data_IF_586815434073
#
_entry.id   IF_586815434073
#
_cell.length_a   1.000
_cell.length_b   1.000
_cell.length_c   1.000
_cell.angle_alpha   90.00
_cell.angle_beta   90.00
_cell.angle_gamma   90.00
#
_symmetry.space_group_name_H-M   'P 1'
#
loop_
_entity.id
_entity.type
_entity.pdbx_description
1 polymer ?
#
# COMPACT_ATOMS: atom_id res chain seq x y z
N UNK A 1 5.13 -23.03 -14.99
CA UNK A 1 4.31 -23.98 -14.36
C UNK A 1 3.04 -24.02 -14.26
N UNK A 2 1.96 -25.08 -14.77
CA UNK A 2 0.86 -24.56 -14.71
C UNK A 2 0.57 -24.69 -13.03
N UNK A 3 -0.15 -23.69 -12.72
CA UNK A 3 -0.78 -24.07 -10.77
C UNK A 3 -2.01 -24.96 -11.57
N UNK A 4 -1.81 -26.34 -10.85
CA UNK A 4 -3.20 -27.02 -10.75
C UNK A 4 -4.10 -26.09 -9.54
N UNK A 5 -5.02 -25.70 -10.29
CA UNK A 5 -6.43 -25.46 -9.36
C UNK A 5 -6.68 -26.35 -8.06
N UNK A 6 -6.35 -26.09 -6.76
CA UNK A 6 -6.33 -27.11 -6.10
C UNK A 6 -8.39 -26.30 -5.36
N UNK A 7 -8.82 -26.86 -5.28
CA UNK A 7 -9.92 -26.65 -5.24
C UNK A 7 -10.33 -26.41 -3.60
N UNK A 8 -10.19 -25.07 -3.03
CA UNK A 8 -10.03 -24.31 -1.46
C UNK A 8 -11.21 -24.45 -1.13
N UNK A 9 -11.62 -24.27 0.25
CA UNK A 9 -12.81 -24.17 0.51
C UNK A 9 -12.81 -21.97 2.08
N UNK A 10 -11.48 -21.42 1.03
CA UNK A 10 -11.08 -20.39 1.45
C UNK A 10 -10.66 -20.00 0.06
N UNK A 11 -11.46 -18.96 -0.56
CA UNK A 11 -11.20 -18.24 -1.61
C UNK A 11 -10.50 -16.42 -0.94
N UNK A 12 -9.47 -16.35 -1.55
CA UNK A 12 -9.19 -15.04 -1.03
C UNK A 12 -9.45 -14.02 -2.39
N UNK A 13 -10.93 -13.27 -2.13
CA UNK A 13 -11.31 -12.40 -2.72
C UNK A 13 -10.46 -11.05 -2.71
N UNK A 14 -10.12 -10.95 -3.98
CA UNK A 14 -9.78 -9.31 -3.99
C UNK A 14 -10.61 -8.27 -4.69
N UNK A 15 -10.73 -7.10 -3.72
CA UNK A 15 -11.53 -6.59 -4.31
C UNK A 15 -10.75 -5.32 -4.98
N UNK A 16 -11.34 -5.36 -6.65
CA UNK A 16 -11.23 -4.61 -7.57
C UNK A 16 -11.02 -3.50 -7.39
N UNK A 17 -10.40 -2.32 -7.66
CA UNK A 17 -10.23 -1.09 -7.78
C UNK A 17 -11.44 -0.53 -8.91
N UNK A 18 -12.50 -0.26 -8.09
CA UNK A 18 -13.93 -0.28 -8.09
C UNK A 18 -15.14 1.46 -7.73
N UNK A 19 -16.07 1.56 -8.00
CA UNK A 19 -16.57 2.49 -7.57
C UNK A 19 -17.26 1.67 -6.45
N UNK A 20 -17.62 -0.08 -6.29
CA UNK A 20 -18.13 -0.72 -5.67
C UNK A 20 -16.95 -0.94 -4.14
N UNK A 21 -15.97 -1.07 -4.45
CA UNK A 21 -15.70 -0.74 -3.29
C UNK A 21 -15.35 0.41 -2.88
N UNK A 22 -15.11 1.29 -3.48
CA UNK A 22 -15.38 2.97 -2.67
C UNK A 22 -16.17 2.91 -2.11
N UNK A 23 -17.80 2.71 -2.57
CA UNK A 23 -18.59 2.71 -1.75
C UNK A 23 -18.86 1.39 -0.83
N UNK A 24 -18.53 0.28 -0.62
CA UNK A 24 -18.00 -1.06 0.57
C UNK A 24 -17.67 0.04 1.58
N UNK A 25 -16.35 0.82 1.43
CA UNK A 25 -15.64 1.53 2.49
C UNK A 25 -15.85 3.09 2.45
N UNK A 26 -17.44 3.56 2.65
CA UNK A 26 -18.02 4.66 2.80
C UNK A 26 -17.40 5.59 2.04
N UNK A 27 -16.77 5.70 0.63
CA UNK A 27 -16.55 6.77 -0.23
C UNK A 27 -17.01 7.06 -1.50
N UNK A 28 -16.88 8.56 -1.87
CA UNK A 28 -17.98 8.92 -2.87
C UNK A 28 -17.02 7.93 -4.16
N UNK A 29 -17.55 8.08 -5.77
CA UNK A 29 -17.15 7.85 -6.83
C UNK A 29 -15.65 9.20 -6.94
N UNK A 30 -14.46 8.33 -7.37
CA UNK A 30 -13.67 9.32 -7.51
C UNK A 30 -12.37 8.26 -8.05
N UNK A 31 -11.03 9.11 -8.46
CA UNK A 31 -10.33 8.25 -9.19
C UNK A 31 -9.46 7.83 -8.43
N UNK A 32 -8.99 6.58 -8.95
CA UNK A 32 -7.68 5.91 -7.99
C UNK A 32 -7.12 5.63 -9.12
N UNK A 33 -5.85 6.22 -8.34
CA UNK A 33 -4.76 6.46 -9.15
C UNK A 33 -3.13 5.66 -8.35
N UNK A 34 -2.74 5.68 -9.44
CA UNK A 34 -1.33 4.99 -8.67
C UNK A 34 0.17 5.72 -10.28
N UNK A 35 1.72 5.44 -9.55
CA UNK A 35 2.24 5.44 -10.54
C UNK A 35 2.74 4.71 -11.45
N UNK A 36 2.58 4.96 -13.03
CA UNK A 36 3.12 4.11 -14.26
C UNK A 36 3.98 3.04 -13.94
N UNK A 37 3.72 1.58 -14.00
CA UNK A 37 4.92 0.51 -14.10
C UNK A 37 5.93 0.74 -15.70
N UNK A 38 4.66 0.88 -16.51
CA UNK A 38 5.37 0.63 -17.67
C UNK A 38 6.42 0.63 -17.82
N UNK A 39 7.05 2.15 -17.53
CA UNK A 39 8.83 2.15 -18.36
C UNK A 39 9.35 1.78 -17.25
N UNK A 40 9.06 1.34 -16.17
CA UNK A 40 10.07 0.55 -15.50
C UNK A 40 9.83 -0.77 -16.11
N UNK A 41 9.04 -1.79 -15.77
CA UNK A 41 9.12 -3.05 -16.66
C UNK A 41 9.99 -2.98 -18.29
N UNK A 42 9.69 -1.81 -18.82
CA UNK A 42 10.08 -2.08 -20.32
C UNK A 42 11.72 -2.33 -20.20
N UNK A 43 12.12 -0.84 -19.27
CA UNK A 43 13.97 -0.77 -19.06
C UNK A 43 13.93 -2.54 -18.62
N UNK A 44 13.70 -2.84 -17.21
CA UNK A 44 13.79 -4.41 -16.72
C UNK A 44 14.02 -5.43 -17.82
N UNK A 45 13.35 -5.64 -18.89
CA UNK A 45 12.89 -6.42 -19.92
C UNK A 45 13.89 -6.60 -20.48
N UNK A 46 13.90 -5.04 -21.22
CA UNK A 46 14.98 -4.34 -22.03
C UNK A 46 16.52 -5.14 -21.91
N UNK A 47 16.94 -4.73 -20.83
CA UNK A 47 18.21 -4.83 -20.50
C UNK A 47 18.63 -6.06 -19.03
N UNK A 48 17.41 -6.33 -18.67
CA UNK A 48 17.42 -7.66 -18.21
C UNK A 48 18.32 -7.34 -16.68
N UNK A 49 18.06 -6.53 -16.03
CA UNK A 49 18.47 -5.47 -15.21
C UNK A 49 17.58 -5.85 -13.80
N UNK A 50 17.22 -7.24 -13.57
CA UNK A 50 16.42 -7.66 -12.20
C UNK A 50 17.56 -7.62 -11.04
N UNK A 51 18.72 -7.64 -11.44
CA UNK A 51 19.84 -7.96 -10.39
C UNK A 51 20.31 -6.34 -9.82
N UNK A 52 19.74 -5.30 -10.65
CA UNK A 52 20.14 -3.68 -10.29
C UNK A 52 19.54 -3.24 -10.05
N UNK A 53 19.44 -3.03 -8.24
CA UNK A 53 19.07 -2.53 -7.28
C UNK A 53 18.44 -0.76 -7.85
N UNK A 54 19.29 0.00 -8.26
CA UNK A 54 19.42 0.97 -8.45
C UNK A 54 18.52 1.74 -9.79
N UNK A 55 18.35 0.51 -10.42
CA UNK A 55 17.37 0.62 -11.54
C UNK A 55 15.51 0.68 -11.34
N UNK A 56 15.41 0.32 -9.63
CA UNK A 56 14.31 -0.17 -9.23
C UNK A 56 13.67 1.66 -8.18
N UNK A 57 14.41 2.00 -7.71
CA UNK A 57 13.62 2.98 -6.83
C UNK A 57 13.55 4.36 -7.01
N UNK A 58 14.41 5.14 -6.94
CA UNK A 58 14.14 6.76 -7.23
C UNK A 58 13.99 7.43 -8.25
N UNK A 59 15.09 6.74 -9.35
CA UNK A 59 14.74 7.06 -10.85
C UNK A 59 13.18 6.75 -11.33
N UNK A 60 12.57 5.66 -10.41
CA UNK A 60 11.26 5.32 -11.04
C UNK A 60 10.67 5.95 -10.61
N UNK A 61 10.25 6.56 -10.01
CA UNK A 61 9.23 7.28 -8.67
C UNK A 61 9.37 8.78 -9.47
N UNK A 62 10.59 9.41 -9.66
CA UNK A 62 10.54 10.54 -10.06
C UNK A 62 9.99 10.75 -11.63
N UNK A 63 10.48 9.75 -12.51
CA UNK A 63 10.13 9.69 -14.13
C UNK A 63 8.78 8.73 -14.08
N UNK A 64 8.27 8.47 -13.65
CA UNK A 64 6.88 7.70 -13.79
C UNK A 64 5.53 8.50 -14.09
N UNK A 65 5.04 8.19 -14.84
CA UNK A 65 3.83 8.67 -15.25
C UNK A 65 2.49 8.50 -14.11
N UNK A 66 1.79 9.42 -13.90
CA UNK A 66 0.25 9.26 -12.99
C UNK A 66 -0.69 8.67 -13.79
N UNK A 67 -0.73 7.34 -13.49
CA UNK A 67 -1.90 7.07 -14.11
C UNK A 67 -3.16 6.39 -13.21
N UNK A 68 -4.31 6.23 -14.07
CA UNK A 68 -5.61 5.63 -12.99
C UNK A 68 -5.93 4.28 -13.42
N UNK A 69 -6.74 3.93 -12.33
CA UNK A 69 -7.80 2.74 -12.83
C UNK A 69 -8.73 3.47 -13.67
N UNK A 70 -9.25 2.07 -14.33
CA UNK A 70 -10.58 3.01 -14.78
C UNK A 70 -10.73 4.40 -15.99
N UNK A 71 -9.24 4.41 -16.65
CA UNK A 71 -9.53 5.24 -17.55
C UNK A 71 -10.35 5.49 -18.50
N UNK A 72 -11.08 4.46 -19.04
CA UNK A 72 -12.49 5.00 -19.99
C UNK A 72 -13.27 5.70 -19.22
N UNK A 73 -13.64 5.48 -18.18
CA UNK A 73 -14.52 5.62 -16.98
C UNK A 73 -14.06 7.42 -17.35
N UNK A 74 -13.36 7.48 -16.98
CA UNK A 74 -12.32 8.99 -16.60
C UNK A 74 -12.47 9.57 -17.43
N UNK A 75 -12.34 9.01 -19.10
CA UNK A 75 -11.98 9.73 -20.26
C UNK A 75 -13.36 10.51 -20.41
N UNK A 76 -14.41 9.29 -20.08
CA UNK A 76 -16.23 9.97 -20.54
C UNK A 76 -17.06 10.29 -19.63
N UNK A 77 -16.38 11.03 -18.41
CA UNK A 77 -17.14 11.97 -17.29
C UNK A 77 -15.98 12.89 -17.22
N UNK A 78 -16.65 13.91 -17.49
CA UNK A 78 -16.29 15.52 -16.91
C UNK A 78 -15.99 15.36 -15.52
N UNK A 79 -16.60 15.02 -14.54
CA UNK A 79 -16.20 15.38 -13.60
C UNK A 79 -14.83 14.47 -12.60
N UNK A 80 -15.07 13.31 -13.41
CA UNK A 80 -13.68 12.20 -13.01
C UNK A 80 -12.46 12.62 -13.38
N UNK A 81 -12.69 13.34 -14.96
CA UNK A 81 -11.47 13.55 -15.58
C UNK A 81 -10.87 15.47 -15.25
N UNK A 82 -11.74 15.88 -14.63
CA UNK A 82 -11.08 17.00 -13.44
C UNK A 82 -10.46 16.53 -12.43
N UNK A 83 -11.32 15.38 -11.58
CA UNK A 83 -10.96 14.76 -9.86
C UNK A 83 -9.54 14.13 -10.72
N UNK A 84 -9.52 13.54 -11.40
CA UNK A 84 -8.18 12.63 -11.85
C UNK A 84 -6.93 13.65 -12.55
N UNK A 85 -7.38 15.06 -12.64
CA UNK A 85 -6.04 16.14 -13.24
C UNK A 85 -5.65 16.62 -12.13
N UNK A 86 -6.93 16.63 -10.72
CA UNK A 86 -6.15 17.61 -9.79
C UNK A 86 -5.53 16.27 -8.41
N UNK A 87 -6.32 14.91 -8.88
CA UNK A 87 -5.52 13.75 -8.32
C UNK A 87 -4.09 14.08 -8.69
N UNK A 88 -3.76 13.76 -9.74
CA UNK A 88 -2.34 13.69 -10.92
C UNK A 88 -1.70 15.00 -9.80
N UNK A 89 -2.14 16.37 -10.25
CA UNK A 89 -1.51 17.75 -9.70
C UNK A 89 -1.30 17.50 -8.29
N UNK A 90 -1.39 17.00 -7.47
CA UNK A 90 -1.41 16.76 -5.65
C UNK A 90 -0.29 15.46 -5.87
N UNK A 91 -0.01 14.59 -6.63
CA UNK A 91 0.74 13.80 -6.73
C UNK A 91 2.16 14.63 -7.15
N UNK A 92 2.20 15.12 -8.15
CA UNK A 92 3.16 15.71 -8.92
C UNK A 92 4.02 16.62 -8.40
N UNK A 93 2.99 17.18 -7.83
CA UNK A 93 3.70 18.44 -6.86
C UNK A 93 4.33 18.28 -5.06
N UNK A 94 3.73 17.20 -4.84
CA UNK A 94 4.46 16.26 -3.85
C UNK A 94 5.31 15.65 -4.03
N UNK A 95 5.79 14.92 -5.42
CA UNK A 95 6.80 14.49 -5.49
C UNK A 95 7.95 15.19 -6.19
N UNK A 96 7.50 16.83 -6.73
CA UNK A 96 8.55 17.83 -6.88
C UNK A 96 8.77 18.26 -5.51
N UNK A 97 8.27 18.15 -4.32
CA UNK A 97 8.79 18.79 -3.53
C UNK A 97 8.19 20.11 -3.00
N UNK A 98 6.61 20.44 -3.89
CA UNK A 98 6.25 21.45 -3.86
C UNK A 98 5.12 21.33 -2.60
N UNK A 99 4.27 20.32 -2.30
CA UNK A 99 3.42 20.16 -1.26
C UNK A 99 4.54 18.98 -0.41
N UNK A 100 3.86 19.24 0.94
CA UNK A 100 4.11 18.42 2.05
C UNK A 100 2.88 17.25 1.98
N UNK A 101 3.69 15.94 2.58
CA UNK A 101 2.78 14.73 2.79
C UNK A 101 1.36 15.47 3.15
N UNK A 102 1.50 16.17 4.71
CA UNK A 102 0.04 16.85 4.79
C UNK A 102 -0.70 17.47 3.91
N UNK A 103 0.48 18.15 3.26
CA UNK A 103 -0.84 18.74 2.14
C UNK A 103 -1.32 17.69 0.98
N UNK A 104 -0.87 16.98 0.89
CA UNK A 104 -1.13 16.15 -0.33
C UNK A 104 -2.02 14.79 -0.01
N UNK A 105 -1.45 13.74 1.21
CA UNK A 105 -2.42 12.99 1.58
C UNK A 105 -3.04 13.11 2.96
N UNK A 106 -4.10 12.22 3.22
CA UNK A 106 -4.58 11.99 4.89
C UNK A 106 -3.47 11.31 5.12
N UNK A 107 -2.86 12.01 6.25
CA UNK A 107 -1.84 11.43 6.97
C UNK A 107 -2.28 10.82 8.03
N UNK A 108 -3.50 10.58 8.62
CA UNK A 108 -3.99 9.76 9.63
C UNK A 108 -3.64 8.26 9.06
N UNK A 109 -4.09 7.65 7.87
CA UNK A 109 -4.50 6.70 7.24
C UNK A 109 -2.63 6.32 6.34
N UNK A 110 -2.30 7.29 6.10
CA UNK A 110 -1.00 7.32 5.53
C UNK A 110 -0.23 6.60 6.74
N UNK A 111 -0.01 7.31 7.63
CA UNK A 111 0.78 6.76 8.28
C UNK A 111 0.49 5.31 9.23
N UNK A 112 -0.73 4.93 9.27
CA UNK A 112 -0.85 3.69 9.76
C UNK A 112 -0.78 3.01 9.19
N UNK A 113 -0.84 3.58 7.26
CA UNK A 113 -0.25 1.94 6.60
C UNK A 113 1.21 1.87 6.75
N UNK A 114 2.17 3.00 6.89
CA UNK A 114 3.33 2.94 6.87
C UNK A 114 3.44 2.13 8.13
N UNK A 115 3.38 2.29 9.39
CA UNK A 115 3.56 1.79 10.68
C UNK A 115 2.78 0.11 11.02
N UNK A 116 2.04 0.18 10.43
CA UNK A 116 1.46 -1.24 10.08
C UNK A 116 2.25 -2.04 8.70
N UNK A 117 2.65 -1.31 8.36
CA UNK A 117 4.07 -2.27 6.80
C UNK A 117 5.13 -2.56 7.37
N UNK A 118 5.48 -1.05 8.69
CA UNK A 118 6.68 -1.84 9.53
C UNK A 118 6.44 -2.94 10.32
N UNK A 119 5.45 -3.10 10.89
CA UNK A 119 5.08 -3.95 11.92
C UNK A 119 5.13 -5.86 11.39
N UNK A 120 4.49 -5.36 10.00
CA UNK A 120 4.28 -6.78 9.45
C UNK A 120 5.29 -6.97 8.32
N UNK A 121 6.49 -6.29 8.38
CA UNK A 121 7.82 -6.23 7.33
C UNK A 121 7.04 -6.16 6.06
N UNK A 122 5.98 -5.41 5.91
CA UNK A 122 4.70 -5.23 4.32
C UNK A 122 5.01 -4.52 4.01
N UNK A 123 5.89 -4.25 3.53
CA UNK A 123 6.81 -2.67 2.57
C UNK A 123 6.64 -2.79 1.17
N UNK A 124 6.28 -3.70 0.39
CA UNK A 124 5.99 -4.59 -0.82
C UNK A 124 4.54 -3.56 -1.30
N UNK A 125 3.49 -3.32 -0.09
CA UNK A 125 2.61 -2.44 -0.81
C UNK A 125 2.44 -1.09 -0.67
N UNK A 126 3.39 -0.90 0.19
CA UNK A 126 3.88 0.89 0.30
C UNK A 126 4.97 1.62 -0.70
N UNK A 127 5.55 0.47 -1.82
CA UNK A 127 6.77 1.05 -2.66
C UNK A 127 5.92 1.72 -3.46
N UNK A 128 6.74 2.78 -4.26
CA UNK A 128 6.35 4.02 -5.09
C UNK A 128 5.81 3.16 -6.46
N UNK A 129 5.59 1.96 -7.16
CA UNK A 129 5.17 1.36 -8.36
C UNK A 129 4.40 0.36 -7.72
N UNK A 130 3.70 0.13 -6.70
CA UNK A 130 2.53 -0.53 -5.78
C UNK A 130 1.79 -0.16 -5.12
N UNK A 131 2.30 1.64 -4.18
CA UNK A 131 1.24 2.20 -3.83
C UNK A 131 -0.25 2.91 -4.52
N UNK A 132 -1.03 2.30 -4.33
CA UNK A 132 -2.33 2.44 -4.93
C UNK A 132 -3.50 3.91 -3.82
N UNK A 133 -3.89 4.90 -4.82
CA UNK A 133 -4.13 5.85 -3.64
C UNK A 133 -5.24 6.50 -4.34
N UNK A 134 -6.26 6.66 -3.53
CA UNK A 134 -8.14 7.07 -3.77
C UNK A 134 -7.50 8.71 -3.85
N UNK A 135 -8.48 9.47 -4.38
CA UNK A 135 -8.66 11.02 -4.45
C UNK A 135 -10.01 11.07 -3.75
N UNK A 136 -10.01 11.43 -2.84
CA UNK A 136 -10.95 12.07 -1.95
C UNK A 136 -11.51 13.67 -2.30
N UNK A 137 -12.48 13.50 -3.31
CA UNK A 137 -12.84 14.97 -3.66
C UNK A 137 -13.13 15.98 -2.56
N UNK A 138 -13.96 15.56 -1.30
CA UNK A 138 -14.34 16.39 -0.41
C UNK A 138 -13.65 16.74 0.20
N UNK A 139 -12.17 16.61 0.67
CA UNK A 139 -10.85 16.41 1.21
C UNK A 139 -9.91 17.65 0.18
N UNK A 140 -9.97 17.10 -0.89
CA UNK A 140 -8.58 17.17 -2.03
C UNK A 140 -7.55 16.36 -1.58
N UNK A 141 -7.47 15.57 -0.81
CA UNK A 141 -6.31 14.26 -0.61
C UNK A 141 -6.29 13.68 -0.78
N UNK A 142 -5.02 12.82 -1.01
CA UNK A 142 -4.90 11.50 -1.45
C UNK A 142 -4.82 10.59 -0.46
N UNK A 143 -5.96 9.30 0.06
CA UNK A 143 -5.88 8.27 0.70
C UNK A 143 -5.25 7.14 0.23
N UNK A 144 -4.02 6.53 0.84
CA UNK A 144 -3.42 5.06 0.35
C UNK A 144 -4.49 4.19 0.34
N UNK A 145 -4.53 3.13 -0.27
CA UNK A 145 -5.27 1.91 -0.32
C UNK A 145 -4.31 0.73 -0.26
N UNK A 146 -4.70 0.17 0.92
CA UNK A 146 -3.56 -1.28 1.43
C UNK A 146 -3.74 -2.19 0.03
N UNK A 147 -2.72 -2.36 -0.20
CA UNK A 147 -2.80 -3.55 -1.70
C UNK A 147 -1.16 -4.44 -1.71
N UNK A 148 -1.51 -5.70 -1.37
CA UNK A 148 -0.17 -6.34 -2.21
C UNK A 148 1.20 -6.56 -1.36
N UNK A 149 0.78 -6.26 0.03
CA UNK A 149 1.33 -5.80 0.94
C UNK A 149 2.78 -6.61 1.10
N UNK A 150 2.66 -8.17 0.98
CA UNK A 150 4.01 -9.36 1.24
C UNK A 150 4.34 -9.56 2.31
N UNK A 151 3.81 -9.99 3.49
CA UNK A 151 4.71 -9.67 4.79
C UNK A 151 6.17 -10.31 4.33
N UNK A 152 6.95 -10.04 5.37
CA UNK A 152 7.89 -10.49 5.89
C UNK A 152 9.04 -10.71 4.23
N UNK A 153 8.83 -10.23 3.10
CA UNK A 153 9.25 -9.76 2.04
C UNK A 153 10.62 -9.29 1.91
N UNK A 154 10.72 -8.52 2.45
CA UNK A 154 12.27 -7.23 2.05
C UNK A 154 13.08 -7.20 3.31
N UNK A 155 12.53 -7.93 4.72
CA UNK A 155 13.45 -7.62 5.67
C UNK A 155 13.31 -6.80 6.53
N UNK A 156 13.67 -6.59 7.78
CA UNK A 156 13.08 -5.84 8.52
C UNK A 156 14.03 -3.91 8.26
N UNK A 157 13.39 -3.48 8.55
CA UNK A 157 13.46 -1.98 8.78
C UNK A 157 12.42 -0.87 8.48
N UNK A 158 12.48 0.01 9.14
CA UNK A 158 11.63 1.38 9.50
C UNK A 158 11.57 1.99 8.26
N UNK A 159 10.34 2.46 7.90
CA UNK A 159 10.19 2.64 6.86
C UNK A 159 10.46 4.42 6.78
N UNK A 160 11.08 5.09 7.79
CA UNK A 160 11.80 6.50 8.32
C UNK A 160 13.28 6.10 7.77
N UNK A 161 12.98 4.91 7.68
CA UNK A 161 15.04 4.83 7.46
C UNK A 161 15.41 5.16 6.09
N UNK A 162 16.60 6.38 5.72
CA UNK A 162 17.21 6.51 4.84
C UNK A 162 17.72 5.50 3.47
N UNK A 163 18.19 4.64 4.57
CA UNK A 163 19.08 3.70 4.24
C UNK A 163 18.67 2.98 2.90
N UNK A 164 17.48 2.69 3.01
CA UNK A 164 16.35 2.19 2.32
C UNK A 164 15.51 2.54 1.20
N UNK A 165 16.13 4.05 1.14
CA UNK A 165 15.11 4.82 0.03
C UNK A 165 15.17 4.62 -1.22
N UNK A 166 16.25 4.16 -1.88
CA UNK A 166 16.91 3.55 -3.65
C UNK A 166 15.58 2.79 -3.60
N UNK A 167 15.52 1.68 -2.39
CA UNK A 167 14.33 0.89 -2.52
C UNK A 167 12.93 1.57 -2.60
N UNK A 168 12.62 1.76 -1.94
CA UNK A 168 11.42 2.21 -1.32
C UNK A 168 10.79 3.56 -1.56
N UNK A 169 11.69 4.31 -1.89
CA UNK A 169 11.34 5.71 -2.12
C UNK A 169 10.25 6.73 -1.07
N UNK A 170 10.85 6.26 0.03
CA UNK A 170 10.25 7.10 1.32
C UNK A 170 10.37 7.93 1.69
N UNK A 171 11.40 8.28 1.45
CA UNK A 171 12.05 9.85 2.32
C UNK A 171 11.31 11.29 1.73
N UNK A 172 10.35 11.33 1.08
CA UNK A 172 9.84 12.55 0.44
C UNK A 172 8.84 12.36 1.45
N UNK A 173 8.31 11.08 2.11
CA UNK A 173 7.11 11.77 2.98
C UNK A 173 7.01 11.48 4.35
N UNK A 174 8.35 11.46 4.83
CA UNK A 174 9.08 12.01 6.45
C UNK A 174 9.63 13.07 6.24
N UNK A 175 10.17 14.10 5.07
CA UNK A 175 10.72 15.12 5.28
C UNK A 175 9.49 15.98 6.36
N UNK A 176 8.01 15.67 6.20
CA UNK A 176 6.95 16.21 6.97
C UNK A 176 7.09 16.16 8.62
N UNK A 177 7.29 16.86 9.44
CA UNK A 177 7.82 16.87 10.72
C UNK A 177 6.37 16.16 11.05
N UNK A 178 4.62 16.87 11.06
CA UNK A 178 3.95 16.32 11.10
C UNK A 178 3.65 15.19 10.75
N UNK A 179 3.96 14.37 9.78
CA UNK A 179 3.84 13.01 9.24
C UNK A 179 4.49 12.26 10.14
N UNK A 180 5.65 12.60 10.24
CA UNK A 180 6.91 11.85 10.82
C UNK A 180 6.70 11.36 12.55
N UNK A 181 5.57 12.73 13.11
CA UNK A 181 5.25 12.37 14.75
C UNK A 181 4.25 11.85 14.57
N UNK A 182 3.59 11.64 14.22
CA UNK A 182 2.36 10.86 13.61
C UNK A 182 2.06 9.43 13.36
N UNK A 183 3.82 9.21 12.41
CA UNK A 183 4.07 7.69 12.12
C UNK A 183 4.23 7.27 13.32
N UNK A 184 5.35 8.11 14.02
CA UNK A 184 5.88 7.87 15.55
C UNK A 184 5.11 7.22 16.90
N UNK A 185 4.08 7.80 16.38
CA UNK A 185 2.94 7.61 17.21
C UNK A 185 2.58 6.45 17.06
N UNK A 186 1.79 6.11 15.70
CA UNK A 186 1.23 4.93 15.22
C UNK A 186 1.94 3.63 15.37
N UNK A 187 3.31 3.73 15.45
CA UNK A 187 4.15 2.93 15.38
C UNK A 187 4.34 2.42 17.42
N UNK A 188 4.56 3.28 17.53
CA UNK A 188 4.28 3.21 19.24
C UNK A 188 2.97 2.47 19.89
N UNK A 189 1.97 2.46 19.35
CA UNK A 189 0.63 2.58 19.39
C UNK A 189 0.67 0.73 18.85
N UNK A 190 1.11 0.81 17.56
CA UNK A 190 0.54 -0.61 17.18
C UNK A 190 1.66 -1.65 17.50
N UNK A 191 2.77 -1.62 17.64
CA UNK A 191 4.15 -2.30 18.19
C UNK A 191 3.96 -2.32 19.72
N UNK A 192 2.85 -2.22 20.63
CA UNK A 192 2.11 -2.32 21.65
C UNK A 192 1.21 -3.98 21.59
N UNK A 193 2.37 -4.53 22.84
CA UNK A 193 2.26 -6.04 22.69
C UNK A 193 0.46 -6.49 23.39
N UNK A 194 0.00 -5.13 23.84
CA UNK A 194 -1.62 -5.26 24.37
C UNK A 194 -2.56 -4.99 23.45
N UNK A 195 -1.97 -3.75 22.74
CA UNK A 195 -2.70 -3.73 21.14
C UNK A 195 -2.98 -4.70 20.16
N UNK A 196 -2.33 -5.38 20.27
CA UNK A 196 -2.16 -6.65 19.47
C UNK A 196 -2.87 -7.74 19.95
N UNK A 197 -2.90 -8.01 20.77
CA UNK A 197 -3.79 -9.16 21.86
C UNK A 197 -5.21 -8.46 22.04
N UNK A 198 -5.49 -6.73 22.03
CA UNK A 198 -6.93 -6.75 21.65
C UNK A 198 -7.53 -7.25 20.20
N UNK A 199 -6.69 -6.77 18.93
CA UNK A 199 -7.31 -7.27 17.93
C UNK A 199 -7.96 -8.98 17.62
N UNK A 200 -6.54 -9.71 18.37
CA UNK A 200 -6.31 -11.12 18.47
C UNK A 200 -7.83 -11.68 19.43
N UNK A 201 -8.11 -10.69 20.40
CA UNK A 201 -9.21 -11.18 21.25
C UNK A 201 -10.40 -10.86 20.30
N UNK A 202 -10.77 -9.76 19.39
CA UNK A 202 -11.53 -8.91 18.68
C UNK A 202 -11.99 -10.00 17.97
N UNK A 203 -11.27 -10.88 16.96
CA UNK A 203 -11.42 -11.56 15.97
C UNK A 203 -10.95 -13.04 16.11
N UNK A 204 -10.60 -13.40 17.55
CA UNK A 204 -10.62 -14.59 17.92
C UNK A 204 -11.49 -15.59 17.26
N UNK A 205 -12.95 -15.26 17.11
CA UNK A 205 -13.77 -16.10 17.09
C UNK A 205 -13.79 -16.84 15.14
N UNK A 206 -13.05 -15.62 14.24
CA UNK A 206 -13.29 -15.39 13.06
C UNK A 206 -11.88 -16.34 12.31
N UNK A 207 -10.67 -16.11 13.45
CA UNK A 207 -9.70 -16.73 12.81
C UNK A 207 -9.68 -17.98 13.68
N UNK A 208 -10.38 -19.04 14.38
CA UNK A 208 -10.26 -19.81 14.94
C UNK A 208 -11.51 -20.60 14.08
N UNK A 209 -12.13 -19.92 13.52
CA UNK A 209 -13.10 -21.06 12.02
C UNK A 209 -12.26 -21.27 10.95
N UNK A 210 -11.19 -20.04 10.79
CA UNK A 210 -10.06 -19.97 9.01
C UNK A 210 -9.34 -20.98 9.84
N UNK A 211 -9.05 -20.79 10.50
CA UNK A 211 -7.60 -21.98 11.21
C UNK A 211 -8.26 -23.67 11.18
N UNK A 212 -9.53 -23.47 11.14
CA UNK A 212 -10.01 -25.18 10.72
C UNK A 212 -10.51 -24.93 9.99
N UNK A 213 -10.85 -24.55 8.87
CA UNK A 213 -11.24 -24.71 7.63
C UNK A 213 -9.64 -24.77 6.91
N UNK A 214 -8.63 -23.99 7.31
CA UNK A 214 -7.37 -24.27 6.59
C UNK A 214 -6.79 -25.73 6.54
N UNK A 215 -7.03 -26.08 8.02
CA UNK A 215 -6.41 -27.23 8.34
C UNK A 215 -7.39 -28.35 8.40
N UNK A 216 -7.98 -28.69 7.58
CA UNK A 216 -9.23 -29.34 6.92
C UNK A 216 -8.55 -29.76 5.35
N UNK A 217 -7.68 -29.13 4.66
CA UNK A 217 -7.21 -28.91 3.52
C UNK A 217 -5.60 -28.97 3.63
N UNK A 218 -4.68 -28.32 4.51
CA UNK A 218 -3.59 -28.53 4.94
C UNK A 218 -3.61 -28.64 6.80
N UNK A 219 -3.76 -30.15 7.06
CA UNK A 219 -3.51 -30.30 8.57
C UNK A 219 -2.13 -29.98 8.84
N UNK A 220 -0.83 -30.10 8.72
CA UNK A 220 -0.03 -28.82 9.25
C UNK A 220 0.51 -27.47 9.41
N UNK A 221 -0.95 -27.14 8.62
CA UNK A 221 -1.18 -25.65 8.67
C UNK A 221 -0.89 -24.79 10.45
N UNK A 222 -0.16 -24.06 10.23
CA UNK A 222 0.01 -23.58 11.70
C UNK A 222 0.17 -22.00 11.33
N UNK A 223 -0.38 -21.07 12.40
CA UNK A 223 -0.17 -19.65 12.74
C UNK A 223 0.62 -19.55 13.14
N UNK A 224 1.35 -18.89 12.58
CA UNK A 224 2.84 -18.30 13.70
C UNK A 224 2.38 -17.14 13.94
N UNK A 225 1.84 -16.78 15.48
CA UNK A 225 1.78 -15.99 16.18
C UNK A 225 3.43 -14.97 16.70
N UNK A 226 4.11 -15.86 16.47
CA UNK A 226 5.48 -15.42 17.16
C UNK A 226 6.47 -14.54 16.10
N UNK A 227 5.95 -14.85 14.67
CA UNK A 227 6.38 -13.97 14.08
C UNK A 227 6.07 -12.88 13.78
N UNK A 228 4.93 -12.11 14.10
CA UNK A 228 4.39 -10.83 14.54
C UNK A 228 4.86 -10.30 15.65
N UNK A 229 5.58 -10.90 16.66
CA UNK A 229 5.82 -10.79 18.50
C UNK A 229 7.22 -10.42 18.22
N UNK A 230 8.16 -10.72 17.28
CA UNK A 230 9.57 -10.62 17.14
C UNK A 230 9.93 -9.92 16.32
N UNK A 231 8.48 -8.60 15.63
CA UNK A 231 9.14 -7.94 14.82
C UNK A 231 8.91 -5.99 15.56
#
# INVERSE_FOLDING_TARGET
GAFEAVDVNIDAIEEHFTDIMLENNNRRPGPIIKYSERFYWDQINKYNIWSNPLSSGYGGFYSSEIGAFNNKQIAADTVLSLQFQNASRLLSDFRNGIKTTKETFDIERLSSLFALNDLFQAHHGARWNNIRLYYNPINNVLEPISFDAQTGFIGTFLACNPRYDLITSYTPYFEDEDFYKLYMSKLKKYGNILFFQSVLDRHNKDLDKFITILKSEWPDYEFDYNSIYEN
#
